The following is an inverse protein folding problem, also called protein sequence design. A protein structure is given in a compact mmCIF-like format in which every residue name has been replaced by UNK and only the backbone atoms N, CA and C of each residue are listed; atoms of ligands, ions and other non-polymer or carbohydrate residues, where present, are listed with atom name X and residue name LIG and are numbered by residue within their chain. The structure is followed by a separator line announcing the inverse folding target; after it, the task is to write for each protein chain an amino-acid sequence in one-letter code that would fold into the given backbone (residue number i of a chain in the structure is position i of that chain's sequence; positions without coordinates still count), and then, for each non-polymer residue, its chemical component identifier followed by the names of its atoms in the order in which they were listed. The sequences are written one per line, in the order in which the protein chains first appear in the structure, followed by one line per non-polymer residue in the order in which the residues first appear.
data_IF_097975293157
#
_entry.id   IF_097975293157
#
_cell.length_a   1.000
_cell.length_b   1.000
_cell.length_c   1.000
_cell.angle_alpha   90.00
_cell.angle_beta   90.00
_cell.angle_gamma   90.00
#
_symmetry.space_group_name_H-M   'P 1'
#
loop_
_entity.id
_entity.type
_entity.pdbx_description
1 polymer ?
#
# COMPACT_ATOMS: atom_id res chain seq x y z
N UNK A 1 22.54 -6.74 7.44
CA UNK A 1 22.25 -6.33 8.42
C UNK A 1 21.62 -4.94 7.94
N UNK A 2 20.13 -5.36 7.50
CA UNK A 2 19.59 -3.86 7.20
C UNK A 2 19.47 -3.03 8.70
N UNK A 3 19.96 -2.27 8.47
CA UNK A 3 20.02 -1.60 10.14
C UNK A 3 17.98 -1.11 10.42
N UNK A 4 17.37 -2.11 11.59
CA UNK A 4 16.71 -1.83 11.62
C UNK A 4 16.44 -0.56 12.94
N UNK A 5 15.34 -0.05 12.40
CA UNK A 5 15.36 1.22 13.35
C UNK A 5 15.85 1.14 14.71
N UNK A 6 17.03 2.50 15.15
CA UNK A 6 17.02 2.59 16.24
C UNK A 6 18.70 1.90 16.76
N UNK A 7 19.29 1.62 15.60
CA UNK A 7 20.97 1.12 15.61
C UNK A 7 21.52 2.86 15.45
N UNK A 8 22.49 3.03 16.39
CA UNK A 8 23.41 4.03 16.47
C UNK A 8 23.78 4.45 15.26
N UNK A 9 24.08 3.40 14.60
CA UNK A 9 24.89 3.30 13.07
C UNK A 9 24.48 3.47 11.79
N UNK A 10 22.60 3.64 12.55
CA UNK A 10 21.92 3.85 11.09
C UNK A 10 21.26 5.18 11.19
N UNK A 11 21.85 5.74 12.41
CA UNK A 11 21.47 7.81 12.76
C UNK A 11 22.67 8.46 12.22
N UNK A 12 23.72 7.45 12.25
CA UNK A 12 25.11 8.51 12.02
C UNK A 12 25.59 9.13 10.59
N UNK A 13 24.75 8.20 9.67
CA UNK A 13 24.59 9.07 8.07
C UNK A 13 23.42 9.34 7.58
N UNK A 14 22.55 9.56 8.15
CA UNK A 14 21.18 10.29 7.61
C UNK A 14 21.75 11.32 7.91
N UNK A 15 21.22 12.87 7.32
CA UNK A 15 20.82 13.86 6.79
C UNK A 15 19.37 14.12 8.07
N UNK A 16 19.18 15.27 8.64
CA UNK A 16 18.00 15.55 9.35
C UNK A 16 17.03 14.98 9.17
N UNK A 17 16.75 14.35 8.18
CA UNK A 17 15.70 13.63 7.51
C UNK A 17 15.39 12.61 7.58
N UNK A 18 14.43 11.92 8.29
CA UNK A 18 14.05 10.40 8.18
C UNK A 18 13.64 10.11 7.20
N UNK A 19 14.12 9.15 6.37
CA UNK A 19 14.01 8.56 5.44
C UNK A 19 12.97 6.76 5.31
N UNK A 20 11.95 7.02 5.81
CA UNK A 20 10.93 5.82 5.89
C UNK A 20 10.96 5.02 4.76
N UNK A 21 11.13 3.36 5.05
CA UNK A 21 10.86 2.54 3.83
C UNK A 21 9.57 2.32 3.46
N UNK A 22 8.53 2.60 4.49
CA UNK A 22 6.94 2.50 4.55
C UNK A 22 6.28 3.58 5.37
N UNK A 23 5.09 3.81 4.70
CA UNK A 23 4.57 5.31 5.88
C UNK A 23 2.97 4.59 6.43
N UNK A 24 2.81 3.01 5.82
CA UNK A 24 1.84 2.71 6.49
C UNK A 24 1.69 2.16 8.29
N UNK A 25 1.20 1.38 8.78
CA UNK A 25 1.35 1.67 9.92
C UNK A 25 1.99 0.37 10.06
N UNK A 26 2.10 -0.79 9.45
CA UNK A 26 2.36 -2.33 10.08
C UNK A 26 3.69 -2.82 8.89
N UNK A 27 4.47 -2.44 9.06
CA UNK A 27 5.18 -1.97 8.14
C UNK A 27 6.98 -2.74 9.39
N UNK A 28 7.18 -3.54 9.77
CA UNK A 28 8.39 -3.96 10.93
C UNK A 28 9.38 -5.23 10.51
N UNK A 29 10.75 -4.55 11.25
CA UNK A 29 11.67 -6.11 11.01
C UNK A 29 12.08 -6.65 9.63
N UNK A 30 12.19 -5.38 8.52
CA UNK A 30 12.11 -5.99 7.71
C UNK A 30 13.45 -6.79 7.04
N UNK A 31 13.32 -7.50 6.51
CA UNK A 31 14.83 -8.82 6.54
C UNK A 31 14.32 -9.31 4.92
N UNK A 32 15.87 -8.67 4.25
CA UNK A 32 16.19 -9.75 3.16
C UNK A 32 16.26 -11.09 3.05
N UNK A 33 15.95 -11.28 2.06
CA UNK A 33 16.70 -12.69 1.44
C UNK A 33 18.23 -12.89 1.84
N UNK A 34 18.93 -13.95 2.18
CA UNK A 34 20.13 -14.23 1.65
C UNK A 34 20.02 -15.70 0.62
N UNK A 35 21.08 -15.33 0.07
CA UNK A 35 21.82 -16.41 -1.03
C UNK A 35 20.58 -16.88 -2.39
N UNK A 36 20.35 -15.16 -2.83
CA UNK A 36 19.40 -14.90 -3.92
C UNK A 36 20.34 -15.33 -5.15
N UNK A 37 19.90 -16.06 -6.52
CA UNK A 37 21.61 -16.64 -7.07
C UNK A 37 21.54 -15.00 -7.43
N UNK A 38 23.18 -15.11 -8.18
CA UNK A 38 23.57 -13.97 -8.65
C UNK A 38 22.45 -13.54 -9.95
N UNK A 39 22.70 -14.05 -10.56
CA UNK A 39 21.98 -14.27 -12.50
C UNK A 39 20.73 -13.80 -11.66
N UNK A 40 19.94 -13.90 -10.40
CA UNK A 40 18.48 -12.79 -10.70
C UNK A 40 18.91 -11.43 -9.72
N UNK A 41 20.05 -11.41 -9.16
CA UNK A 41 20.48 -10.05 -8.98
C UNK A 41 19.48 -9.02 -7.96
N UNK A 42 18.32 -9.57 -7.87
CA UNK A 42 17.54 -8.45 -7.15
C UNK A 42 17.92 -9.12 -5.30
N UNK A 43 17.26 -7.88 -5.15
CA UNK A 43 17.54 -7.37 -3.40
C UNK A 43 15.69 -7.23 -3.41
N UNK A 44 14.96 -8.80 -2.57
CA UNK A 44 14.11 -9.23 -1.76
C UNK A 44 13.93 -9.02 -0.62
N UNK A 45 13.11 -8.27 -0.08
CA UNK A 45 12.74 -8.07 1.18
C UNK A 45 11.18 -9.15 1.67
N UNK A 46 11.41 -9.39 2.72
CA UNK A 46 9.95 -10.23 4.00
C UNK A 46 10.15 -8.98 4.70
N UNK A 47 8.99 -8.76 5.44
CA UNK A 47 8.71 -7.75 6.56
C UNK A 47 7.32 -8.28 7.64
N UNK A 48 7.27 -8.08 8.51
CA UNK A 48 6.64 -8.18 9.66
C UNK A 48 5.37 -7.22 9.51
N UNK A 49 3.76 -7.92 9.02
CA UNK A 49 2.88 -7.18 9.02
C UNK A 49 2.18 -6.96 10.49
N UNK A 50 2.80 -6.02 11.42
CA UNK A 50 2.35 -5.56 12.49
C UNK A 50 2.84 -4.44 13.23
N UNK A 51 2.35 -4.65 14.47
CA UNK A 51 2.90 -3.58 15.20
C UNK A 51 2.86 -3.60 17.28
N UNK A 52 3.95 -3.75 17.34
CA UNK A 52 4.24 -3.59 19.09
C UNK A 52 3.05 -3.62 19.91
N UNK A 53 2.65 -2.16 19.63
CA UNK A 53 1.49 -1.69 20.42
C UNK A 53 0.33 -2.51 20.60
N UNK A 54 0.13 -3.40 19.37
CA UNK A 54 -1.56 -4.23 19.84
C UNK A 54 -0.94 -5.59 19.14
N UNK A 55 -0.04 -6.34 18.74
CA UNK A 55 -0.15 -7.37 18.21
C UNK A 55 -0.53 -8.85 18.74
N UNK A 56 -0.31 -8.54 20.29
CA UNK A 56 -0.76 -9.32 21.08
C UNK A 56 -2.13 -9.28 21.56
N UNK A 57 -2.86 -8.18 20.93
CA UNK A 57 -4.77 -8.41 21.11
C UNK A 57 -5.25 -8.33 19.74
N UNK A 58 -4.65 -8.49 18.48
CA UNK A 58 -5.20 -8.60 17.21
C UNK A 58 -6.69 -9.60 17.29
N UNK A 59 -7.83 -9.26 16.85
CA UNK A 59 -8.79 -10.44 16.86
C UNK A 59 -8.15 -11.57 15.48
N UNK A 60 -7.76 -12.49 16.12
CA UNK A 60 -7.58 -13.52 14.85
C UNK A 60 -7.41 -14.81 16.25
N UNK A 61 -7.65 -15.47 15.87
CA UNK A 61 -7.92 -17.16 16.95
C UNK A 61 -6.21 -17.84 16.95
N UNK A 62 -6.09 -18.48 15.95
CA UNK A 62 -4.87 -19.44 15.64
C UNK A 62 -3.61 -18.36 14.95
N UNK A 63 -3.48 -17.75 14.80
CA UNK A 63 -2.40 -16.62 14.50
C UNK A 63 -2.20 -15.48 15.32
N UNK A 64 -1.28 -14.54 15.11
CA UNK A 64 -1.14 -13.34 15.38
C UNK A 64 -0.02 -12.82 14.10
N UNK A 65 -0.73 -11.17 13.61
CA UNK A 65 -0.31 -10.66 12.51
C UNK A 65 -0.04 -11.68 11.14
N UNK A 66 0.19 -10.85 10.17
CA UNK A 66 0.71 -11.73 9.30
C UNK A 66 2.65 -10.92 8.25
N UNK A 67 2.76 -11.71 7.16
CA UNK A 67 4.09 -11.36 6.54
C UNK A 67 3.33 -10.22 5.48
N UNK A 68 4.07 -9.13 5.17
CA UNK A 68 3.58 -8.19 4.24
C UNK A 68 4.10 -9.19 3.01
N UNK A 69 3.31 -8.93 1.62
CA UNK A 69 3.91 -9.42 0.46
C UNK A 69 5.45 -9.15 0.00
N UNK A 70 6.55 -10.22 -0.39
CA UNK A 70 7.81 -9.58 -0.53
C UNK A 70 7.76 -8.71 -1.98
N UNK A 71 9.11 -7.88 -1.20
CA UNK A 71 9.15 -6.51 -2.21
C UNK A 71 10.34 -6.66 -2.76
N UNK A 72 10.92 -6.32 -3.86
CA UNK A 72 12.28 -5.86 -4.63
C UNK A 72 12.51 -4.70 -3.83
N UNK A 73 13.38 -4.57 -3.79
CA UNK A 73 14.12 -3.31 -3.03
C UNK A 73 14.82 -2.65 -4.66
N UNK A 74 14.50 -1.39 -4.87
CA UNK A 74 15.37 -0.63 -5.97
C UNK A 74 15.50 0.83 -5.35
N UNK A 75 16.88 1.11 -6.12
CA UNK A 75 17.12 2.81 -5.44
C UNK A 75 16.95 3.54 -6.98
N UNK A 76 16.10 4.74 -6.30
CA UNK A 76 15.92 5.89 -7.15
C UNK A 76 16.54 7.10 -6.49
N UNK A 77 16.62 8.03 -7.78
CA UNK A 77 17.00 9.43 -7.62
C UNK A 77 15.35 10.46 -7.79
N UNK A 78 15.82 11.64 -6.91
CA UNK A 78 14.87 12.28 -6.87
C UNK A 78 15.69 14.04 -6.70
N UNK A 79 14.86 14.85 -6.42
CA UNK A 79 14.97 16.57 -5.54
C UNK A 79 15.27 16.11 -4.27
N UNK A 80 15.37 15.29 -3.50
CA UNK A 80 15.33 15.19 -2.52
C UNK A 80 16.82 14.23 -2.41
N UNK A 81 17.57 13.78 -3.27
CA UNK A 81 18.75 12.68 -3.41
C UNK A 81 18.11 11.61 -3.54
N UNK A 82 19.55 10.90 -2.91
CA UNK A 82 19.03 8.95 -3.50
C UNK A 82 18.14 8.16 -2.54
N UNK A 83 16.54 7.48 -3.01
CA UNK A 83 16.24 6.90 -2.11
C UNK A 83 16.19 5.28 -2.43
N UNK A 84 15.38 4.61 -1.78
CA UNK A 84 15.07 3.22 -1.41
C UNK A 84 13.29 3.33 -1.79
N UNK A 85 13.02 2.64 -2.98
CA UNK A 85 12.04 2.40 -3.15
C UNK A 85 11.87 1.00 -3.58
N UNK A 86 9.96 0.41 -3.37
CA UNK A 86 10.00 -1.15 -3.28
C UNK A 86 8.77 -1.41 -4.16
N UNK A 87 9.10 -2.60 -4.68
CA UNK A 87 7.92 -2.98 -5.40
C UNK A 87 7.82 -4.33 -5.30
N UNK A 88 6.30 -4.41 -5.66
CA UNK A 88 6.01 -6.40 -5.14
C UNK A 88 6.91 -7.19 -6.06
N UNK A 89 6.90 -8.32 -5.55
CA UNK A 89 7.89 -9.56 -6.93
C UNK A 89 7.54 -10.11 -8.24
N UNK A 90 7.83 -10.05 -9.18
CA UNK A 90 7.54 -10.67 -10.42
C UNK A 90 6.19 -11.35 -9.71
N UNK A 91 6.75 -12.72 -9.44
CA UNK A 91 6.31 -13.66 -9.17
C UNK A 91 4.63 -13.72 -8.76
N UNK A 92 4.44 -12.25 -7.87
CA UNK A 92 3.13 -12.04 -7.50
C UNK A 92 2.00 -12.01 -8.84
N UNK A 93 2.53 -11.05 -10.17
CA UNK A 93 1.76 -11.02 -11.28
C UNK A 93 1.87 -12.22 -11.74
N UNK A 94 2.81 -13.38 -12.01
CA UNK A 94 2.16 -14.52 -12.17
C UNK A 94 1.19 -15.27 -11.44
N UNK A 95 1.00 -15.38 -10.35
CA UNK A 95 -0.36 -15.93 -9.69
C UNK A 95 -1.28 -15.38 -9.60
N UNK A 96 -1.43 -14.14 -9.73
CA UNK A 96 -2.61 -13.18 -10.49
C UNK A 96 -3.03 -13.44 -11.89
N UNK A 97 -4.30 -13.61 -12.23
CA UNK A 97 -4.96 -13.29 -13.38
C UNK A 97 -5.25 -12.05 -13.95
N UNK A 98 -5.15 -11.89 -14.99
CA UNK A 98 -5.89 -10.66 -15.28
C UNK A 98 -7.07 -10.28 -15.86
N UNK A 99 -7.97 -9.88 -14.79
CA UNK A 99 -9.17 -9.34 -14.76
C UNK A 99 -9.67 -8.34 -15.82
N UNK A 100 -9.71 -8.09 -17.06
CA UNK A 100 -9.71 -7.55 -18.03
C UNK A 100 -11.35 -6.59 -17.49
N UNK A 101 -11.56 -5.86 -16.36
CA UNK A 101 -12.12 -4.86 -16.60
C UNK A 101 -11.18 -3.76 -16.90
N UNK A 102 -11.37 -2.93 -17.82
CA UNK A 102 -10.88 -1.96 -18.29
C UNK A 102 -12.35 -0.87 -18.10
N UNK A 103 -12.61 -0.19 -17.05
CA UNK A 103 -13.03 0.74 -17.07
C UNK A 103 -13.04 1.84 -18.05
N UNK A 104 -13.69 2.48 -19.16
CA UNK A 104 -13.97 3.12 -20.49
C UNK A 104 -13.51 4.50 -19.85
N UNK A 105 -12.61 5.29 -19.92
CA UNK A 105 -12.38 6.46 -18.70
C UNK A 105 -13.62 7.27 -19.12
N UNK A 106 -14.41 7.11 -18.10
CA UNK A 106 -15.29 8.06 -17.85
C UNK A 106 -15.48 9.47 -17.50
N UNK A 107 -15.71 10.14 -17.66
CA UNK A 107 -16.11 11.62 -16.86
C UNK A 107 -17.24 11.49 -16.14
N UNK A 108 -17.26 10.61 -15.14
CA UNK A 108 -17.44 9.62 -13.85
C UNK A 108 -16.84 10.57 -12.63
N UNK A 109 -17.18 10.97 -11.50
CA UNK A 109 -17.03 11.30 -10.54
C UNK A 109 -16.26 10.16 -9.65
N UNK A 110 -16.53 8.98 -10.03
CA UNK A 110 -16.32 7.75 -9.01
C UNK A 110 -16.23 6.69 -10.23
N UNK A 111 -15.32 5.64 -9.42
CA UNK A 111 -15.53 3.81 -9.93
C UNK A 111 -15.42 3.05 -8.49
N UNK A 112 -16.09 1.92 -8.79
CA UNK A 112 -16.02 0.97 -8.17
C UNK A 112 -15.67 0.10 -8.64
N UNK A 113 -14.60 -1.10 -8.09
CA UNK A 113 -14.52 -2.32 -8.80
C UNK A 113 -14.40 -3.37 -7.80
N UNK A 114 -14.62 -4.56 -8.27
CA UNK A 114 -15.05 -5.39 -7.11
C UNK A 114 -14.27 -6.62 -7.37
N UNK A 115 -13.36 -7.71 -6.73
CA UNK A 115 -12.91 -8.98 -7.25
C UNK A 115 -13.97 -9.90 -6.59
N UNK A 116 -14.43 -10.83 -7.33
CA UNK A 116 -15.10 -12.26 -6.98
C UNK A 116 -13.92 -13.16 -5.78
N UNK A 117 -12.66 -12.75 -5.56
CA UNK A 117 -11.87 -13.52 -4.72
C UNK A 117 -11.75 -12.40 -3.49
N UNK A 118 -10.99 -13.06 -2.98
CA UNK A 118 -10.30 -12.42 -1.43
C UNK A 118 -9.38 -11.68 -1.66
N UNK A 119 -8.52 -11.81 -2.67
CA UNK A 119 -6.87 -11.00 -3.37
C UNK A 119 -7.63 -10.34 -4.28
N UNK A 120 -7.02 -9.48 -4.54
CA UNK A 120 -7.19 -8.01 -5.62
C UNK A 120 -5.91 -7.22 -5.92
N UNK A 121 -5.59 -7.19 -6.96
CA UNK A 121 -4.38 -6.32 -7.07
C UNK A 121 -4.91 -5.39 -8.26
N UNK A 122 -5.26 -3.82 -7.68
CA UNK A 122 -5.74 -2.52 -8.90
C UNK A 122 -4.13 -2.00 -9.41
N UNK A 123 -4.42 -1.48 -10.13
CA UNK A 123 -3.22 -0.25 -10.44
C UNK A 123 -3.72 0.65 -11.51
N UNK A 124 -3.80 2.19 -11.14
CA UNK A 124 -4.15 2.81 -12.40
C UNK A 124 -2.59 4.01 -12.35
N UNK A 125 -2.87 4.76 -13.44
CA UNK A 125 -2.36 5.96 -13.76
C UNK A 125 -3.43 7.30 -13.40
N UNK A 126 -3.03 8.27 -12.07
CA UNK A 126 -4.13 9.15 -11.84
C UNK A 126 -3.40 10.52 -11.99
N UNK A 127 -4.47 11.23 -12.95
CA UNK A 127 -4.18 12.83 -12.72
C UNK A 127 -5.15 13.80 -11.45
N UNK A 128 -4.30 13.89 -11.09
CA UNK A 128 -5.09 14.75 -9.79
C UNK A 128 -5.40 16.47 -10.37
N UNK A 129 -6.31 16.80 -10.37
CA UNK A 129 -6.00 18.90 -10.38
C UNK A 129 -6.76 19.20 -9.72
N UNK A 130 -6.27 20.50 -9.52
CA UNK A 130 -5.96 21.53 -8.45
C UNK A 130 -7.63 22.01 -7.66
N UNK A 131 -7.21 21.70 -6.43
CA UNK A 131 -8.72 21.94 -5.51
C UNK A 131 -9.27 20.78 -5.30
N UNK A 132 -8.91 19.35 -6.12
CA UNK A 132 -9.69 17.96 -5.56
C UNK A 132 -8.89 17.06 -4.69
N UNK A 133 -9.95 16.89 -4.18
CA UNK A 133 -9.19 15.81 -3.28
C UNK A 133 -9.80 14.34 -3.98
N UNK A 134 -8.64 13.57 -4.07
CA UNK A 134 -9.14 11.75 -4.60
C UNK A 134 -9.36 11.23 -3.57
N UNK A 135 -10.39 10.64 -3.17
CA UNK A 135 -10.49 9.48 -2.58
C UNK A 135 -10.21 7.86 -2.87
N UNK A 136 -9.50 7.16 -2.58
CA UNK A 136 -8.96 5.97 -2.77
C UNK A 136 -9.68 4.64 -1.51
N UNK A 137 -10.63 3.78 -1.20
CA UNK A 137 -10.80 3.09 -0.04
C UNK A 137 -10.30 1.66 -0.64
N UNK A 138 -10.44 0.92 0.31
CA UNK A 138 -10.36 -0.47 0.26
C UNK A 138 -11.11 -1.42 0.89
N UNK A 139 -12.26 -1.96 0.56
CA UNK A 139 -13.04 -3.18 0.83
C UNK A 139 -14.54 -1.65 0.76
N UNK A 140 -15.63 -2.41 1.10
CA UNK A 140 -16.30 -1.74 0.90
C UNK A 140 -17.25 -0.64 2.36
N UNK A 141 -16.73 -1.36 3.23
CA UNK A 141 -16.60 -0.81 5.06
C UNK A 141 -15.78 0.01 5.39
N UNK A 142 -14.61 0.14 4.36
CA UNK A 142 -13.63 0.87 4.18
C UNK A 142 -12.67 1.39 5.45
N UNK A 143 -12.04 0.04 6.17
CA UNK A 143 -11.66 -0.25 7.13
C UNK A 143 -10.10 0.37 7.10
N UNK A 144 -10.13 1.05 5.66
CA UNK A 144 -8.67 1.71 5.26
C UNK A 144 -8.34 2.58 4.34
N UNK A 145 -8.62 3.15 4.02
CA UNK A 145 -8.47 4.62 3.08
C UNK A 145 -7.71 5.93 2.44
N UNK A 146 -7.44 6.17 1.59
CA UNK A 146 -6.25 7.31 1.42
C UNK A 146 -7.02 8.35 0.25
N UNK A 147 -6.53 9.77 0.81
CA UNK A 147 -7.17 11.16 0.38
C UNK A 147 -5.30 11.60 -0.10
N UNK A 148 -5.82 12.15 -1.02
CA UNK A 148 -4.64 12.41 -1.99
C UNK A 148 -5.00 14.02 -2.28
N UNK A 149 -4.54 15.05 -2.16
CA UNK A 149 -4.51 16.60 -2.36
C UNK A 149 -3.10 16.80 -2.71
N UNK A 150 -3.16 17.83 -3.59
CA UNK A 150 -2.33 18.84 -4.50
C UNK A 150 -1.97 19.92 -3.69
N UNK A 151 -0.89 19.67 -3.27
CA UNK A 151 -0.21 20.77 -2.42
C UNK A 151 1.39 21.36 -3.41
N UNK A 152 1.79 22.63 -2.50
CA UNK A 152 2.97 23.51 -3.12
C UNK A 152 4.07 22.63 -3.31
N UNK A 153 4.37 21.44 -2.58
CA UNK A 153 5.11 20.84 -2.39
C UNK A 153 5.43 19.66 -3.06
N UNK A 154 4.16 18.99 -3.86
CA UNK A 154 3.84 17.56 -4.15
C UNK A 154 2.23 17.35 -3.93
N UNK A 155 2.15 15.94 -3.72
CA UNK A 155 1.00 15.51 -2.98
C UNK A 155 1.14 15.18 -1.91
N UNK A 156 0.21 15.60 -0.88
CA UNK A 156 -0.17 15.56 0.58
C UNK A 156 -1.03 14.38 0.07
N UNK A 157 -0.47 13.59 1.26
CA UNK A 157 -1.16 11.53 1.11
C UNK A 157 -1.66 11.43 2.27
N UNK A 158 -3.13 11.54 2.94
CA UNK A 158 -3.57 11.02 4.25
C UNK A 158 -4.21 9.25 4.24
N UNK A 159 -3.50 8.69 4.88
CA UNK A 159 -3.70 7.41 5.26
C UNK A 159 -4.74 6.89 6.65
N UNK A 160 -5.75 6.71 6.67
CA UNK A 160 -6.62 6.63 7.79
C UNK A 160 -7.27 5.02 7.62
N UNK A 161 -7.00 4.59 8.95
CA UNK A 161 -7.49 2.63 9.30
C UNK A 161 -7.94 2.89 10.72
N UNK A 162 -9.37 2.00 10.33
CA UNK A 162 -10.22 2.32 11.10
C UNK A 162 -10.36 0.73 12.19
N UNK A 163 -10.80 0.99 13.44
CA UNK A 163 -11.07 -0.41 13.66
C UNK A 163 -11.45 -0.57 15.26
N UNK A 164 -12.33 -0.80 15.63
CA UNK A 164 -12.68 -1.19 17.18
C UNK A 164 -13.27 -2.66 17.56
N UNK A 165 -12.06 -3.06 18.34
CA UNK A 165 -11.75 -4.85 18.85
C UNK A 165 -12.33 -4.90 20.25
N UNK A 166 -12.71 -4.04 21.10
CA UNK A 166 -12.92 -3.74 22.24
C UNK A 166 -12.11 -4.03 23.40
N UNK A 167 -11.24 -4.14 23.13
CA UNK A 167 -9.91 -3.74 24.43
C UNK A 167 -9.27 -2.35 24.36
N UNK A 168 -8.88 -2.13 25.49
CA UNK A 168 -8.84 -0.35 24.94
C UNK A 168 -6.97 -0.58 24.72
N UNK A 169 -6.00 -1.31 24.36
CA UNK A 169 -4.59 -1.04 24.12
C UNK A 169 -5.04 -1.31 22.64
N UNK A 170 -6.19 -2.10 21.74
CA UNK A 170 -5.96 -2.07 20.42
C UNK A 170 -6.63 -1.31 19.97
N UNK A 171 -8.21 -0.56 20.69
CA UNK A 171 -9.02 0.23 20.26
C UNK A 171 -7.89 1.99 20.41
N UNK A 172 -6.96 2.02 20.90
CA UNK A 172 -6.25 2.96 21.03
C UNK A 172 -5.29 3.05 19.89
N UNK A 173 -4.39 2.53 19.74
CA UNK A 173 -3.15 2.16 18.76
C UNK A 173 -3.77 1.51 17.82
N UNK A 174 -4.50 0.51 17.23
CA UNK A 174 -4.92 0.25 15.87
C UNK A 174 -5.23 1.47 15.34
N UNK A 175 -6.44 2.42 15.62
CA UNK A 175 -6.50 3.82 14.57
C UNK A 175 -5.73 4.29 14.16
N UNK A 176 -5.49 4.62 13.28
CA UNK A 176 -4.19 5.67 12.44
C UNK A 176 -4.98 6.91 11.74
N UNK A 177 -4.38 7.90 11.79
CA UNK A 177 -4.44 9.23 10.80
C UNK A 177 -3.14 9.47 10.78
N UNK A 178 -3.03 9.76 9.30
CA UNK A 178 -1.61 10.08 9.07
C UNK A 178 -1.08 11.18 8.07
N UNK A 179 -0.73 11.88 7.66
CA UNK A 179 -0.16 12.83 6.71
C UNK A 179 1.41 12.83 6.31
N UNK A 180 1.31 12.87 5.30
CA UNK A 180 2.38 12.75 4.32
C UNK A 180 2.39 13.45 3.12
N UNK A 181 3.37 14.68 2.86
CA UNK A 181 4.05 15.23 1.66
C UNK A 181 4.45 13.98 0.69
N UNK A 182 4.56 13.69 -0.31
CA UNK A 182 5.26 13.21 -1.05
C UNK A 182 5.66 13.91 -2.00
N UNK A 183 6.81 14.17 -2.61
CA UNK A 183 7.88 15.22 -3.50
C UNK A 183 7.51 14.45 -5.28
N UNK A 184 6.19 14.12 -5.46
CA UNK A 184 5.73 13.74 -7.00
C UNK A 184 4.88 14.99 -7.63
N UNK A 185 4.55 14.97 -8.91
CA UNK A 185 3.95 15.56 -9.56
C UNK A 185 2.64 15.14 -9.49
N UNK A 186 1.14 16.02 -9.74
CA UNK A 186 0.09 15.37 -9.83
C UNK A 186 -0.24 14.17 -10.65
N UNK A 187 0.51 14.27 -11.58
CA UNK A 187 0.27 12.75 -12.17
C UNK A 187 1.24 11.73 -11.62
N UNK A 188 0.58 10.98 -10.98
CA UNK A 188 1.39 9.58 -10.40
C UNK A 188 0.75 8.64 -10.29
N UNK A 189 1.12 6.95 -10.39
CA UNK A 189 0.99 6.30 -10.56
C UNK A 189 0.30 5.17 -8.43
N UNK A 190 -0.66 4.43 -9.16
CA UNK A 190 -1.05 4.07 -7.52
C UNK A 190 -1.33 2.28 -7.93
N UNK A 191 -0.36 1.41 -7.10
CA UNK A 191 -0.82 0.10 -7.60
C UNK A 191 -0.97 -0.35 -5.85
N UNK A 192 -2.33 -1.41 -5.39
CA UNK A 192 -3.07 -1.67 -4.54
C UNK A 192 -3.11 -2.58 -4.47
N UNK A 193 -2.70 -3.36 -3.16
CA UNK A 193 -2.61 -5.04 -3.16
C UNK A 193 -3.77 -4.98 -1.86
N UNK A 194 -4.60 -5.98 -1.97
CA UNK A 194 -5.89 -5.95 -0.99
C UNK A 194 -6.04 -7.42 -1.17
N UNK A 195 -5.40 -8.30 0.08
CA UNK A 195 -5.55 -9.70 0.89
C UNK A 195 -6.99 -9.59 1.98
N UNK A 196 -7.36 -10.51 2.35
CA UNK A 196 -7.78 -10.86 3.33
C UNK A 196 -7.88 -10.37 4.82
N UNK A 197 -6.69 -9.81 5.16
CA UNK A 197 -6.16 -9.12 6.18
C UNK A 197 -5.09 -7.93 5.79
N UNK A 198 -5.27 -7.41 4.87
CA UNK A 198 -4.25 -5.88 4.28
C UNK A 198 -4.63 -5.52 2.96
N UNK A 199 -4.38 -4.41 3.30
CA UNK A 199 -4.01 -2.89 1.93
C UNK A 199 -2.55 -2.97 2.21
N UNK A 200 -2.28 -3.03 1.04
CA UNK A 200 -0.53 -2.54 0.65
C UNK A 200 -0.93 -1.56 -0.64
N UNK A 201 -0.58 -0.30 0.02
CA UNK A 201 -0.74 0.69 -1.86
C UNK A 201 0.76 1.15 -1.52
N UNK A 202 1.25 1.19 -3.21
CA UNK A 202 2.75 1.66 -3.56
C UNK A 202 2.39 2.80 -4.47
N UNK A 203 3.01 3.94 -4.59
CA UNK A 203 2.63 5.05 -5.48
C UNK A 203 4.09 5.08 -5.92
N UNK A 204 4.04 5.20 -7.55
CA UNK A 204 5.07 5.71 -8.58
C UNK A 204 6.01 4.74 -8.73
N UNK A 205 5.04 3.49 -9.00
CA UNK A 205 5.96 2.09 -9.08
C UNK A 205 6.68 2.00 -8.04
N UNK A 206 6.31 2.41 -6.72
CA UNK A 206 6.82 1.56 -5.76
C UNK A 206 7.85 2.61 -5.09
N UNK A 207 7.92 3.93 -5.84
CA UNK A 207 8.68 4.99 -4.64
C UNK A 207 8.59 5.12 -3.55
N UNK A 208 7.21 5.00 -3.05
CA UNK A 208 6.53 5.54 -1.67
C UNK A 208 5.61 4.17 -1.53
N UNK A 209 5.11 3.97 -0.46
CA UNK A 209 4.32 2.66 -0.03
C UNK A 209 3.47 3.00 1.13
N UNK A 210 2.69 2.13 1.47
CA UNK A 210 1.63 2.43 2.75
C UNK A 210 1.36 0.83 2.86
N UNK A 211 1.74 0.18 4.30
CA UNK A 211 1.29 -1.03 4.48
C UNK A 211 0.01 -1.38 5.98
N UNK A 212 -0.99 -1.78 5.65
CA UNK A 212 -1.57 -1.53 6.81
C UNK A 212 -2.24 -3.21 6.87
N UNK A 213 -2.19 -3.49 8.22
CA UNK A 213 -2.97 -4.92 8.69
C UNK A 213 -4.62 -4.26 8.47
N UNK A 214 -5.57 -5.10 8.38
CA UNK A 214 -6.79 -4.70 8.21
C UNK A 214 -7.66 -5.85 8.66
N UNK A 215 -9.11 -5.60 9.22
CA UNK A 215 -10.20 -5.97 9.64
C UNK A 215 -11.30 -5.57 8.91
N UNK A 216 -11.66 -6.04 7.53
CA UNK A 216 -12.59 -5.74 7.20
C UNK A 216 -13.83 -7.02 7.53
N UNK A 217 -14.82 -6.56 7.64
CA UNK A 217 -15.75 -7.26 8.01
C UNK A 217 -16.92 -7.83 6.20
N UNK A 218 -16.47 -7.06 5.20
CA UNK A 218 -17.02 -7.69 4.32
C UNK A 218 -15.32 -8.43 3.55
N UNK A 219 -15.90 -9.69 2.85
CA UNK A 219 -14.20 -10.66 2.87
C UNK A 219 -14.04 -10.42 1.36
N UNK A 220 -15.03 -9.87 0.73
CA UNK A 220 -14.95 -9.49 -1.10
C UNK A 220 -13.84 -8.06 -0.76
N UNK A 221 -12.53 -8.56 -2.02
CA UNK A 221 -11.64 -7.43 -1.79
C UNK A 221 -12.86 -6.57 -2.78
N UNK A 222 -12.19 -5.43 -2.53
CA UNK A 222 -13.18 -3.84 -3.60
C UNK A 222 -11.98 -2.79 -3.29
N UNK A 223 -11.85 -2.20 -4.56
CA UNK A 223 -11.36 -0.24 -4.42
C UNK A 223 -12.65 0.34 -5.40
N UNK A 224 -12.72 1.35 -4.64
CA UNK A 224 -13.53 2.44 -5.14
C UNK A 224 -12.55 3.50 -5.06
N UNK A 225 -12.34 4.33 -6.54
CA UNK A 225 -11.97 5.94 -6.55
C UNK A 225 -12.98 6.77 -6.61
N UNK A 226 -13.37 7.90 -5.98
CA UNK A 226 -13.80 9.01 -5.72
C UNK A 226 -13.25 10.18 -6.19
N UNK A 227 -13.47 11.42 -6.59
CA UNK A 227 -13.40 12.69 -6.14
C UNK A 227 -14.06 13.81 -6.03
N UNK A 228 -14.12 14.71 -4.69
CA UNK A 228 -14.80 15.64 -4.32
C UNK A 228 -15.54 16.54 -5.62
N UNK A 229 -14.55 16.82 -6.12
CA UNK A 229 -15.05 18.23 -7.25
C UNK A 229 -14.35 17.35 -8.71
N UNK A 230 -14.99 18.39 -9.78
CA UNK A 230 -14.58 17.80 -11.34
C UNK A 230 -14.59 16.39 -11.50
N UNK A 231 -13.56 15.41 -12.60
CA UNK A 231 -13.97 14.39 -13.12
C UNK A 231 -12.74 13.86 -12.75
N UNK A 232 -13.04 12.25 -12.40
CA UNK A 232 -11.80 11.70 -11.86
C UNK A 232 -10.97 10.89 -13.49
N UNK A 233 -9.75 11.34 -13.31
CA UNK A 233 -8.87 11.26 -14.60
C UNK A 233 -8.13 10.07 -14.45
N UNK A 234 -8.29 8.98 -14.59
CA UNK A 234 -7.43 7.38 -14.68
C UNK A 234 -7.43 7.42 -15.92
N UNK A 235 -6.05 6.65 -16.51
CA UNK A 235 -5.70 5.87 -17.44
C UNK A 235 -4.78 4.66 -17.10
N UNK A 236 -4.37 3.36 -17.95
CA UNK A 236 -4.10 2.54 -17.61
C UNK A 236 -4.88 1.15 -16.22
N UNK A 237 -5.81 1.70 -16.00
CA UNK A 237 -6.73 0.92 -15.22
C UNK A 237 -6.46 -0.33 -15.43
N UNK A 238 -6.00 -1.29 -14.74
CA UNK A 238 -5.65 -2.66 -14.26
C UNK A 238 -6.25 -3.77 -13.30
N UNK A 239 -6.96 -4.89 -13.35
CA UNK A 239 -7.48 -5.41 -11.88
C UNK A 239 -6.93 -6.89 -12.27
N UNK A 240 -6.42 -6.99 -10.90
CA UNK A 240 -6.15 -8.27 -11.09
C UNK A 240 -6.15 -9.35 -9.97
N UNK A 241 -6.58 -10.34 -9.75
CA UNK A 241 -7.04 -11.26 -8.88
C UNK A 241 -6.20 -12.62 -9.06
N UNK A 242 -6.67 -13.51 -7.75
CA UNK A 242 -6.06 -14.90 -8.19
C UNK A 242 -6.72 -15.74 -9.00
N UNK A 243 -5.97 -16.46 -9.76
CA UNK A 243 -7.03 -17.41 -10.52
C UNK A 243 -7.81 -18.24 -10.00
N UNK A 244 -8.82 -18.25 -10.46
CA UNK A 244 -9.91 -18.76 -9.64
C UNK A 244 -9.44 -20.91 -9.67
N UNK A 245 -9.41 -21.75 -8.67
CA UNK A 245 -9.06 -22.82 -8.93
C UNK A 245 -9.83 -23.73 -10.11
N UNK A 246 -9.61 -24.23 -11.30
CA UNK A 246 -10.11 -25.00 -11.96
C UNK A 246 -10.49 -26.09 -11.19
N UNK A 247 -11.13 -26.25 -10.93
CA UNK A 247 -12.41 -27.66 -10.55
C UNK A 247 -11.97 -28.52 -11.64
N UNK A 248 -10.97 -29.25 -10.86
CA UNK A 248 -10.60 -30.21 -12.11
C UNK A 248 -11.70 -31.62 -11.83
#
# INVERSE_FOLDING_TARGET
RICLVGSEMCIRDSSETILWLDFGRDYYATQSFSDIPEADGRRIVSTWMSNHQYSLELPTQQFRSSMAMPRELFLFGGKAGLRVGQRFVKELNQALSLDVQTPEPSDEQAISLYSQQEVMKFSADVALQDTQTLHLNAYQDNPVYFEFVLVEQGVEVRSVRRGQFGTERIDEHFPHDYRVTLPIDNEFQVEVLIDKGSVELLINAGQFSFTNLVFAKETQASVALNVDSGSLALRNVQVSSLAGEKTC
#
